data_IF_348765568131
#
_entry.id   IF_348765568131
#
_cell.length_a   1.000
_cell.length_b   1.000
_cell.length_c   1.000
_cell.angle_alpha   90.00
_cell.angle_beta   90.00
_cell.angle_gamma   90.00
#
_symmetry.space_group_name_H-M   'P 1'
#
loop_
_entity.id
_entity.type
_entity.pdbx_description
1 polymer ?
#
# COMPACT_ATOMS: atom_id res chain seq x y z
N UNK A 1 -6.36 -15.49 7.02
CA UNK A 1 -6.15 -14.50 6.49
C UNK A 1 -5.43 -14.37 5.04
N UNK A 2 -4.60 -15.57 4.56
CA UNK A 2 -4.54 -15.72 3.05
C UNK A 2 -4.26 -17.06 3.04
N UNK A 3 -5.41 -17.75 2.40
CA UNK A 3 -5.97 -19.11 2.35
C UNK A 3 -7.04 -19.54 0.70
N UNK A 4 -6.23 -19.55 0.05
CA UNK A 4 -6.90 -19.83 -1.66
C UNK A 4 -7.34 -18.61 -2.11
N UNK A 5 -6.56 -18.04 -3.17
CA UNK A 5 -6.18 -16.79 -3.35
C UNK A 5 -7.17 -17.83 -5.46
N UNK A 6 -8.36 -17.74 -5.33
CA UNK A 6 -9.50 -17.90 -6.30
C UNK A 6 -9.10 -16.27 -7.51
N UNK A 7 -9.28 -16.49 -8.82
CA UNK A 7 -8.70 -15.62 -10.09
C UNK A 7 -9.85 -14.51 -10.18
N UNK A 8 -9.23 -12.98 -9.17
CA UNK A 8 -9.96 -11.85 -9.42
C UNK A 8 -9.33 -11.41 -11.01
N UNK A 9 -8.98 -12.39 -11.52
CA UNK A 9 -8.42 -12.14 -12.88
C UNK A 9 -10.37 -11.40 -13.84
N UNK A 10 -9.84 -10.13 -13.58
CA UNK A 10 -10.96 -9.84 -14.98
C UNK A 10 -10.21 -9.33 -16.11
N UNK A 11 -11.12 -10.14 -17.48
CA UNK A 11 -10.44 -10.30 -18.40
C UNK A 11 -10.16 -9.03 -19.66
N UNK A 12 -10.83 -8.08 -18.54
CA UNK A 12 -10.74 -6.58 -19.65
C UNK A 12 -9.60 -6.17 -19.72
N UNK A 13 -8.51 -6.50 -19.06
CA UNK A 13 -6.76 -6.34 -18.98
C UNK A 13 -5.75 -6.98 -19.42
N UNK A 14 -6.71 -8.25 -20.21
CA UNK A 14 -5.99 -9.12 -21.03
C UNK A 14 -4.98 -8.18 -22.48
N UNK A 15 -5.47 -6.86 -23.19
CA UNK A 15 -4.51 -6.10 -23.53
C UNK A 15 -3.31 -5.46 -23.06
N UNK A 16 -3.83 -5.44 -21.76
CA UNK A 16 -2.58 -4.85 -21.03
C UNK A 16 -1.43 -5.64 -21.27
N UNK A 17 -2.00 -7.14 -20.36
CA UNK A 17 -1.01 -8.44 -20.44
C UNK A 17 -0.20 -8.61 -21.70
N UNK A 18 -0.72 -8.62 -22.59
CA UNK A 18 -0.47 -8.35 -24.25
C UNK A 18 0.82 -7.30 -24.22
N UNK A 19 0.76 -6.22 -24.11
CA UNK A 19 2.10 -5.35 -23.71
C UNK A 19 3.16 -5.05 -22.94
N UNK A 20 3.06 -5.93 -21.82
CA UNK A 20 4.39 -6.43 -21.32
C UNK A 20 4.95 -7.02 -21.72
N UNK A 21 6.18 -7.03 -21.58
CA UNK A 21 7.13 -8.34 -22.19
C UNK A 21 7.05 -9.16 -22.02
N UNK A 22 7.07 -9.90 -23.16
CA UNK A 22 7.37 -11.45 -23.01
C UNK A 22 8.66 -11.98 -23.46
N UNK A 23 8.96 -13.62 -23.12
CA UNK A 23 10.10 -14.03 -23.02
C UNK A 23 10.96 -13.85 -24.65
N UNK A 24 10.19 -13.76 -25.62
CA UNK A 24 10.50 -13.47 -27.07
C UNK A 24 10.84 -12.37 -27.40
N UNK A 25 9.78 -11.44 -27.07
CA UNK A 25 9.86 -10.24 -28.45
C UNK A 25 10.73 -9.01 -27.90
N UNK A 26 10.93 -8.96 -26.31
CA UNK A 26 11.87 -7.44 -25.60
C UNK A 26 13.01 -8.21 -25.11
N UNK A 27 13.60 -9.39 -25.09
CA UNK A 27 14.78 -10.03 -23.82
C UNK A 27 16.06 -9.72 -23.83
N UNK A 28 16.46 -9.04 -24.75
CA UNK A 28 17.64 -8.21 -24.53
C UNK A 28 17.47 -7.58 -23.70
N UNK A 29 16.74 -6.27 -24.39
CA UNK A 29 16.53 -5.16 -23.68
C UNK A 29 16.15 -5.24 -22.05
N UNK A 30 15.21 -6.43 -21.52
CA UNK A 30 14.83 -6.87 -20.23
C UNK A 30 16.15 -7.62 -19.85
N UNK A 31 16.83 -8.21 -20.60
CA UNK A 31 18.47 -8.67 -19.86
C UNK A 31 18.85 -7.33 -19.68
N UNK A 32 19.16 -6.70 -20.27
CA UNK A 32 20.31 -5.31 -19.56
C UNK A 32 19.34 -4.58 -18.27
N UNK A 33 18.34 -4.30 -18.63
CA UNK A 33 17.72 -3.64 -16.78
C UNK A 33 18.06 -5.00 -15.96
N UNK A 34 17.36 -5.99 -15.98
CA UNK A 34 17.87 -7.41 -14.92
C UNK A 34 19.19 -7.29 -14.48
N UNK A 35 20.91 -7.07 -15.85
CA UNK A 35 21.89 -6.76 -15.06
C UNK A 35 22.10 -5.46 -14.87
N UNK A 36 21.73 -4.71 -14.66
CA UNK A 36 21.49 -3.29 -14.06
C UNK A 36 20.95 -3.70 -12.18
N UNK A 37 20.10 -4.22 -12.12
CA UNK A 37 19.76 -4.59 -10.76
C UNK A 37 20.69 -6.17 -10.16
N UNK A 38 21.19 -6.40 -10.91
CA UNK A 38 22.39 -8.16 -10.23
C UNK A 38 23.26 -7.29 -9.83
N UNK A 39 23.75 -6.36 -10.62
CA UNK A 39 25.31 -5.45 -10.65
C UNK A 39 24.69 -4.41 -9.30
N UNK A 40 23.83 -4.20 -8.76
CA UNK A 40 23.52 -3.02 -8.09
C UNK A 40 23.46 -3.77 -6.72
N UNK A 41 22.45 -5.37 -6.85
CA UNK A 41 22.74 -5.94 -5.36
C UNK A 41 24.27 -6.62 -5.25
N UNK A 42 24.81 -6.95 -6.50
CA UNK A 42 26.83 -7.37 -5.83
C UNK A 42 27.44 -6.48 -5.67
N UNK A 43 27.00 -4.77 -5.59
CA UNK A 43 28.04 -3.90 -5.28
C UNK A 43 27.08 -3.55 -4.13
N UNK A 44 26.30 -3.33 -3.93
CA UNK A 44 25.39 -3.25 -2.43
C UNK A 44 26.25 -4.51 -1.32
N UNK A 45 26.18 -5.46 -1.32
CA UNK A 45 26.86 -6.78 -0.86
C UNK A 45 27.63 -7.12 -0.65
N UNK A 46 28.75 -6.59 -1.65
CA UNK A 46 30.24 -6.26 -1.06
C UNK A 46 30.80 -5.17 -0.35
N UNK A 47 29.76 -3.92 -0.65
CA UNK A 47 30.02 -2.78 0.39
C UNK A 47 29.70 -3.19 1.46
N UNK A 48 28.57 -3.72 2.14
CA UNK A 48 28.30 -4.24 3.11
C UNK A 48 29.11 -5.11 3.62
N UNK A 49 29.76 -5.92 2.97
CA UNK A 49 30.66 -7.13 3.75
C UNK A 49 32.14 -6.90 3.53
N UNK A 50 31.92 -5.37 3.34
CA UNK A 50 33.14 -4.73 4.13
C UNK A 50 32.85 -4.15 5.44
N UNK A 51 31.86 -3.95 6.07
CA UNK A 51 31.65 -3.52 7.50
C UNK A 51 31.40 -4.67 8.00
N UNK A 52 32.67 -4.42 8.69
CA UNK A 52 32.65 -5.39 10.11
C UNK A 52 31.51 -5.91 11.37
N UNK A 53 30.74 -4.60 11.63
CA UNK A 53 29.70 -4.22 12.36
C UNK A 53 28.70 -4.34 11.80
N UNK A 54 28.11 -4.27 10.73
CA UNK A 54 27.22 -4.36 9.68
C UNK A 54 26.07 -5.35 9.52
N UNK A 55 24.98 -5.57 9.31
CA UNK A 55 24.15 -6.97 9.16
C UNK A 55 24.74 -7.65 8.34
N UNK A 56 24.47 -8.79 8.26
CA UNK A 56 25.28 -9.71 7.20
C UNK A 56 24.11 -10.12 6.04
N UNK A 57 24.14 -9.93 4.70
CA UNK A 57 23.02 -10.14 4.46
C UNK A 57 23.65 -11.70 3.27
N UNK A 58 22.83 -12.77 2.87
CA UNK A 58 22.92 -13.43 2.35
C UNK A 58 22.87 -13.31 0.53
N UNK A 59 23.53 -13.25 0.12
CA UNK A 59 23.53 -13.23 -1.91
C UNK A 59 24.19 -14.19 -2.20
N UNK A 60 24.02 -14.47 -3.71
CA UNK A 60 25.01 -15.65 -4.11
C UNK A 60 24.62 -15.11 -6.13
N UNK A 61 25.99 -14.57 -6.44
CA UNK A 61 26.05 -14.18 -8.22
C UNK A 61 24.86 -14.74 -8.66
N UNK A 62 25.53 -16.02 -8.76
CA UNK A 62 24.23 -17.32 -9.23
C UNK A 62 22.96 -17.36 -9.02
N UNK A 63 22.58 -17.05 -8.44
CA UNK A 63 21.21 -17.42 -7.66
C UNK A 63 20.62 -15.88 -8.49
N UNK A 64 21.08 -14.47 -8.28
CA UNK A 64 20.56 -13.46 -8.97
C UNK A 64 20.46 -13.77 -10.77
N UNK A 65 21.33 -14.11 -11.28
CA UNK A 65 21.58 -14.95 -12.62
C UNK A 65 20.54 -15.57 -13.40
N UNK A 66 19.87 -16.39 -12.15
CA UNK A 66 19.19 -17.01 -12.30
C UNK A 66 17.76 -17.08 -12.20
N UNK A 67 17.35 -15.82 -11.02
CA UNK A 67 15.87 -14.76 -10.68
C UNK A 67 15.75 -13.97 -11.56
N UNK A 68 16.77 -12.73 -12.23
CA UNK A 68 16.64 -12.00 -12.77
C UNK A 68 17.18 -12.44 -14.29
N UNK A 69 15.72 -13.01 -15.14
CA UNK A 69 16.07 -13.30 -16.28
C UNK A 69 15.05 -13.08 -17.61
N UNK A 70 14.88 -12.44 -18.77
CA UNK A 70 13.88 -12.20 -19.10
C UNK A 70 12.53 -13.64 -19.62
N UNK A 71 13.22 -14.86 -19.32
CA UNK A 71 12.19 -15.84 -19.16
C UNK A 71 11.55 -15.84 -17.46
N UNK A 72 12.17 -15.32 -16.74
CA UNK A 72 10.80 -15.18 -15.78
C UNK A 72 9.80 -14.01 -15.44
N UNK A 73 9.69 -12.96 -16.92
CA UNK A 73 8.78 -11.93 -16.95
C UNK A 73 7.65 -12.54 -16.46
N UNK A 74 7.10 -13.43 -16.39
CA UNK A 74 6.10 -14.01 -15.74
C UNK A 74 6.00 -13.29 -14.47
N UNK A 75 6.46 -12.96 -13.95
CA UNK A 75 6.61 -12.36 -12.37
C UNK A 75 5.78 -11.14 -12.53
N UNK A 76 6.20 -10.33 -13.72
CA UNK A 76 6.04 -9.26 -13.84
C UNK A 76 4.02 -9.54 -14.08
N UNK A 77 3.54 -9.91 -14.63
CA UNK A 77 2.37 -10.06 -14.89
C UNK A 77 1.56 -10.93 -13.59
N UNK A 78 2.17 -11.87 -12.66
CA UNK A 78 1.93 -11.85 -11.81
C UNK A 78 1.45 -10.95 -10.42
N UNK A 79 2.49 -10.01 -10.10
CA UNK A 79 2.66 -8.78 -9.84
C UNK A 79 1.09 -8.21 -10.04
N UNK A 80 1.22 -7.56 -11.68
CA UNK A 80 -0.15 -6.64 -11.48
C UNK A 80 -1.83 -7.61 -11.84
N UNK A 81 -1.41 -8.93 -11.67
CA UNK A 81 -3.33 -9.56 -11.60
C UNK A 81 -3.28 -9.64 -9.52
N UNK A 82 -2.17 -10.20 -8.86
CA UNK A 82 -2.71 -10.62 -7.72
C UNK A 82 -1.58 -9.44 -6.59
N UNK A 83 -1.17 -8.82 -6.99
CA UNK A 83 -0.68 -7.47 -5.53
C UNK A 83 -1.28 -6.59 -6.48
N UNK A 84 -1.13 -6.15 -7.39
CA UNK A 84 -1.65 -4.58 -7.80
C UNK A 84 -3.16 -4.48 -7.04
N UNK A 85 -4.02 -5.42 -7.23
CA UNK A 85 -5.60 -5.11 -6.97
C UNK A 85 -5.55 -4.58 -5.37
N UNK A 86 -4.61 -5.46 -4.57
CA UNK A 86 -4.39 -4.86 -3.41
C UNK A 86 -3.22 -3.98 -2.70
N UNK A 87 -2.91 -3.65 -3.47
CA UNK A 87 -2.29 -2.15 -3.09
C UNK A 87 -1.59 -1.51 -4.54
N UNK A 88 -2.91 -0.80 -5.18
CA UNK A 88 -2.60 -0.11 -6.24
C UNK A 88 -2.06 1.05 -6.46
N UNK A 89 -0.47 1.28 -5.91
CA UNK A 89 0.02 2.31 -6.20
C UNK A 89 1.03 2.51 -7.29
N UNK A 90 1.04 1.64 -8.04
CA UNK A 90 1.79 1.29 -9.65
C UNK A 90 0.68 2.30 -10.91
N UNK A 91 0.87 2.67 -11.38
CA UNK A 91 0.22 3.36 -12.59
C UNK A 91 0.32 2.41 -13.69
N UNK A 92 -0.49 1.07 -13.94
CA UNK A 92 -0.60 0.38 -14.76
C UNK A 92 0.02 -0.07 -16.13
N UNK A 93 -1.13 1.31 -16.52
CA UNK A 93 -1.03 1.96 -17.94
C UNK A 93 0.47 2.32 -18.54
N UNK A 94 0.92 2.92 -17.93
CA UNK A 94 2.46 3.80 -17.87
C UNK A 94 3.30 3.24 -17.10
N UNK A 95 3.21 1.92 -16.80
CA UNK A 95 4.47 1.32 -16.17
C UNK A 95 5.10 0.32 -17.57
N UNK A 96 6.52 0.89 -17.40
CA UNK A 96 7.00 0.44 -18.54
C UNK A 96 8.42 -0.94 -18.06
N UNK A 97 8.72 -1.82 -17.85
CA UNK A 97 9.74 -2.29 -17.30
C UNK A 97 11.67 -1.61 -17.87
N UNK A 98 11.37 -1.32 -19.01
CA UNK A 98 12.60 -0.53 -19.74
C UNK A 98 12.75 0.44 -19.35
N UNK A 99 12.33 1.34 -18.57
CA UNK A 99 12.66 2.83 -18.15
C UNK A 99 12.31 3.39 -16.74
N UNK A 100 11.61 2.34 -16.24
CA UNK A 100 11.34 2.12 -14.73
C UNK A 100 12.31 1.97 -13.68
N UNK A 101 12.81 2.76 -12.52
CA UNK A 101 13.34 2.81 -11.59
C UNK A 101 13.98 1.60 -11.62
N UNK A 102 15.29 0.84 -11.41
CA UNK A 102 15.71 -0.43 -11.23
C UNK A 102 14.65 -1.18 -9.44
N UNK A 103 15.25 -0.22 -8.53
CA UNK A 103 14.21 -0.61 -7.46
C UNK A 103 12.80 -0.55 -7.72
N UNK A 104 11.85 -0.60 -8.81
CA UNK A 104 10.59 -0.21 -8.89
C UNK A 104 10.82 -1.68 -9.45
N UNK A 105 11.24 -1.84 -10.55
CA UNK A 105 11.06 -2.95 -11.23
C UNK A 105 11.54 -4.58 -10.59
N UNK A 106 12.65 -4.24 -9.85
CA UNK A 106 12.82 -5.35 -9.05
C UNK A 106 11.77 -5.65 -7.72
N UNK A 107 10.84 -4.78 -7.41
CA UNK A 107 10.04 -4.88 -6.47
C UNK A 107 8.92 -5.47 -6.90
N UNK A 108 8.55 -4.49 -7.91
CA UNK A 108 7.09 -5.39 -8.70
C UNK A 108 7.48 -7.32 -9.83
N UNK A 109 9.22 -7.21 -9.56
CA UNK A 109 9.23 -8.51 -9.99
C UNK A 109 9.28 -9.50 -9.38
N UNK A 110 9.66 -8.94 -7.89
CA UNK A 110 10.37 -9.55 -6.75
C UNK A 110 8.34 -10.48 -5.90
N UNK A 111 7.92 -9.05 -5.93
CA UNK A 111 6.49 -9.38 -5.45
C UNK A 111 5.57 -10.33 -6.17
N UNK A 112 5.53 -9.86 -7.62
CA UNK A 112 5.04 -11.30 -8.39
C UNK A 112 5.22 -12.77 -8.59
N UNK A 113 6.69 -12.44 -7.84
CA UNK A 113 7.37 -14.10 -7.89
C UNK A 113 6.66 -15.06 -6.44
N UNK A 114 6.23 -14.45 -5.74
CA UNK A 114 5.32 -14.86 -4.94
C UNK A 114 4.20 -15.63 -5.10
N UNK A 115 3.27 -15.44 -6.37
CA UNK A 115 2.63 -15.99 -6.99
C UNK A 115 3.10 -16.75 -7.85
N UNK A 116 4.11 -17.17 -8.53
CA UNK A 116 4.67 -18.02 -9.32
C UNK A 116 4.06 -19.63 -9.10
N UNK A 117 3.95 -20.54 -10.04
CA UNK A 117 4.13 -22.20 -9.47
C UNK A 117 5.12 -22.34 -9.08
N UNK A 118 5.24 -23.09 -8.11
CA UNK A 118 6.17 -23.73 -7.72
C UNK A 118 7.48 -24.36 -8.49
N UNK A 119 8.94 -24.00 -8.44
CA UNK A 119 9.73 -24.38 -9.67
C UNK A 119 11.26 -23.82 -8.76
N UNK A 120 12.37 -24.22 -9.07
CA UNK A 120 13.60 -23.94 -8.64
C UNK A 120 13.93 -22.67 -8.42
N UNK A 121 13.52 -22.04 -9.47
CA UNK A 121 13.70 -20.23 -9.76
C UNK A 121 12.72 -19.87 -8.56
N UNK A 122 11.31 -19.90 -8.66
CA UNK A 122 10.28 -19.55 -7.79
C UNK A 122 10.70 -19.89 -6.29
N UNK A 123 11.57 -20.90 -5.55
CA UNK A 123 12.12 -21.05 -4.37
C UNK A 123 13.21 -20.37 -4.18
N UNK A 124 14.32 -19.66 -5.07
CA UNK A 124 15.45 -18.98 -5.18
C UNK A 124 15.27 -17.49 -4.89
N UNK A 125 14.05 -17.14 -5.88
CA UNK A 125 13.51 -15.22 -5.61
C UNK A 125 13.70 -15.15 -3.86
N UNK A 126 12.97 -15.70 -2.93
CA UNK A 126 12.93 -15.43 -1.40
C UNK A 126 14.29 -15.45 -0.80
N UNK A 127 15.42 -15.63 -1.54
CA UNK A 127 16.72 -15.75 -0.82
C UNK A 127 17.19 -13.98 -1.40
N UNK A 128 17.07 -13.71 -2.17
CA UNK A 128 17.26 -12.27 -2.76
C UNK A 128 16.78 -11.47 -1.74
N UNK A 129 14.95 -11.29 -0.96
CA UNK A 129 14.45 -10.23 -0.12
C UNK A 129 15.25 -9.31 0.51
N UNK A 130 15.70 -9.57 1.53
CA UNK A 130 16.47 -8.89 2.45
C UNK A 130 17.35 -8.24 1.38
N UNK A 131 18.40 -8.60 1.17
CA UNK A 131 19.48 -7.27 -0.07
C UNK A 131 18.59 -6.76 -0.75
N UNK A 132 16.96 -6.99 -1.49
CA UNK A 132 16.64 -6.16 -2.34
C UNK A 132 15.67 -5.34 -1.49
N UNK A 133 15.20 -5.60 -0.19
CA UNK A 133 14.91 -4.51 0.86
C UNK A 133 15.97 -3.60 0.75
N UNK A 134 17.10 -4.08 1.76
CA UNK A 134 18.18 -3.20 1.83
C UNK A 134 18.69 -2.35 0.77
N UNK A 135 18.59 -2.65 -0.66
CA UNK A 135 19.23 -1.93 -1.65
C UNK A 135 18.17 -0.49 -1.80
N UNK A 136 16.63 -0.77 -1.63
CA UNK A 136 15.65 -0.08 -2.27
C UNK A 136 15.82 1.04 -1.37
N UNK A 137 15.83 0.64 0.05
CA UNK A 137 15.63 1.50 1.18
C UNK A 137 17.02 2.22 1.36
N UNK A 138 18.19 2.10 0.75
CA UNK A 138 19.40 2.92 1.00
C UNK A 138 19.20 3.50 -0.36
N UNK A 139 18.70 3.28 -1.33
CA UNK A 139 18.57 3.92 -2.76
C UNK A 139 17.29 5.26 -1.92
N UNK A 140 16.38 4.99 -1.04
CA UNK A 140 15.35 5.88 -0.79
C UNK A 140 16.23 6.87 0.16
N UNK A 141 17.09 6.51 0.69
CA UNK A 141 17.46 7.02 1.90
C UNK A 141 18.41 8.29 1.19
N UNK A 142 19.08 7.42 0.17
CA UNK A 142 20.23 8.92 -0.52
C UNK A 142 19.41 9.81 -1.62
N UNK A 143 18.34 9.29 -1.88
CA UNK A 143 17.64 10.19 -2.69
C UNK A 143 16.60 11.25 -1.96
N UNK A 144 15.72 10.85 -0.61
CA UNK A 144 15.87 11.85 0.04
C UNK A 144 16.65 12.78 0.85
N UNK A 145 17.51 11.95 0.88
CA UNK A 145 18.66 13.35 1.47
C UNK A 145 19.05 14.23 0.15
N UNK A 146 18.99 13.81 -0.55
CA UNK A 146 19.72 14.47 -1.91
C UNK A 146 18.47 15.89 -2.14
N UNK A 147 17.11 15.28 -2.28
CA UNK A 147 15.88 15.74 -2.21
C UNK A 147 15.92 17.11 -1.47
N UNK A 148 15.92 16.62 -0.10
CA UNK A 148 15.89 17.71 0.93
C UNK A 148 16.72 18.54 1.53
N UNK A 149 17.88 18.24 1.18
CA UNK A 149 19.47 18.98 1.56
C UNK A 149 20.08 19.70 0.81
N UNK A 150 19.39 19.42 -0.80
CA UNK A 150 20.21 20.46 -1.95
C UNK A 150 19.25 21.38 -2.46
N UNK A 151 17.73 20.81 -2.20
CA UNK A 151 16.68 21.51 -3.30
C UNK A 151 17.06 20.76 -4.34
N UNK A 152 15.66 20.86 -4.97
CA UNK A 152 15.68 19.80 -6.38
C UNK A 152 15.91 21.66 -7.22
N UNK A 153 16.93 21.77 -8.32
CA UNK A 153 17.33 22.71 -9.26
C UNK A 153 16.57 22.70 -10.11
N UNK A 154 15.76 23.90 -10.44
CA UNK A 154 14.26 23.88 -10.88
C UNK A 154 13.98 23.55 -12.53
N UNK A 155 15.34 23.29 -13.50
CA UNK A 155 15.08 22.41 -14.45
C UNK A 155 15.00 21.33 -14.34
N UNK A 156 15.06 20.22 -13.85
CA UNK A 156 14.68 18.76 -13.99
C UNK A 156 14.02 18.02 -12.81
N UNK A 157 12.71 19.23 -12.06
CA UNK A 157 12.42 18.74 -10.95
C UNK A 157 11.63 17.56 -10.96
N UNK A 158 10.78 17.60 -12.06
CA UNK A 158 9.46 16.53 -12.85
C UNK A 158 10.26 15.20 -12.46
N UNK A 159 11.19 15.32 -13.50
CA UNK A 159 12.31 13.39 -13.42
C UNK A 159 12.77 13.17 -12.56
N UNK A 160 12.97 13.73 -11.63
CA UNK A 160 13.90 13.74 -10.45
C UNK A 160 12.62 13.12 -9.05
N UNK A 161 11.78 13.92 -9.47
CA UNK A 161 10.42 13.59 -8.47
C UNK A 161 10.08 12.15 -9.35
N UNK A 162 9.62 11.98 -10.55
CA UNK A 162 9.33 10.45 -11.21
C UNK A 162 10.09 9.66 -10.13
N UNK A 163 11.81 10.14 -10.69
CA UNK A 163 12.47 8.70 -9.88
C UNK A 163 12.19 8.22 -8.48
N UNK A 164 12.12 9.75 -7.84
CA UNK A 164 11.97 9.47 -6.39
C UNK A 164 10.77 8.76 -5.91
N UNK A 165 9.50 8.86 -6.43
CA UNK A 165 7.90 8.54 -6.28
C UNK A 165 8.72 7.00 -6.54
N UNK A 166 8.93 6.72 -7.60
CA UNK A 166 9.37 5.19 -8.30
C UNK A 166 9.61 4.49 -7.27
N UNK A 167 11.30 5.06 -6.40
CA UNK A 167 11.84 4.03 -5.43
C UNK A 167 11.56 4.35 -4.32
N UNK A 168 10.04 5.08 -4.07
CA UNK A 168 9.14 4.80 -2.36
C UNK A 168 7.81 4.15 -2.87
N UNK A 169 7.38 3.54 -4.13
CA UNK A 169 6.79 3.02 -5.02
C UNK A 169 7.20 1.41 -4.40
N UNK A 170 8.95 1.31 -5.00
CA UNK A 170 9.18 -0.31 -4.92
C UNK A 170 9.89 -0.20 -3.40
N UNK A 171 10.11 0.74 -2.82
CA UNK A 171 10.52 0.56 -0.94
C UNK A 171 9.06 0.16 -0.35
N UNK A 172 7.95 0.22 -0.12
CA UNK A 172 6.91 0.39 0.11
C UNK A 172 6.19 -1.12 -0.42
N UNK A 173 6.69 -1.56 -1.72
CA UNK A 173 6.05 -3.07 -2.48
C UNK A 173 7.41 -3.72 -1.58
N UNK A 174 8.61 -3.59 -1.26
CA UNK A 174 9.54 -4.54 -0.56
C UNK A 174 9.40 -4.52 0.91
N UNK A 175 8.35 -3.27 1.64
CA UNK A 175 8.01 -3.09 3.18
C UNK A 175 6.90 -3.95 3.38
N UNK A 176 6.10 -4.36 2.05
CA UNK A 176 4.69 -5.38 2.03
C UNK A 176 5.12 -6.69 1.82
N UNK A 177 6.22 -7.07 0.61
CA UNK A 177 6.22 -8.15 0.45
C UNK A 177 7.44 -9.25 1.97
N UNK A 178 8.22 -7.80 2.37
CA UNK A 178 8.62 -8.40 3.98
C UNK A 178 8.31 -9.18 5.32
N UNK A 179 6.71 -8.28 5.20
CA UNK A 179 5.79 -7.87 6.16
C UNK A 179 4.94 -9.78 6.24
N UNK A 180 4.81 -10.00 4.52
CA UNK A 180 4.16 -11.26 4.76
C UNK A 180 4.87 -12.23 4.79
N UNK A 181 6.30 -12.24 4.78
CA UNK A 181 6.96 -13.45 4.83
C UNK A 181 6.71 -13.86 6.51
N UNK A 182 6.64 -13.46 7.36
CA UNK A 182 6.29 -13.95 8.58
C UNK A 182 7.18 -14.57 9.44
N UNK A 183 8.49 -13.62 9.23
CA UNK A 183 9.63 -13.84 9.81
C UNK A 183 10.22 -12.79 11.34
N UNK A 184 10.30 -13.12 12.77
CA UNK A 184 10.26 -12.71 13.63
C UNK A 184 11.18 -11.54 13.40
N UNK A 185 12.60 -11.62 12.98
CA UNK A 185 13.74 -10.79 12.49
C UNK A 185 13.40 -9.67 11.47
N UNK A 186 13.32 -10.23 10.41
CA UNK A 186 12.27 -9.42 9.70
C UNK A 186 10.89 -8.30 9.53
N UNK A 187 10.16 -8.93 10.57
CA UNK A 187 9.05 -8.40 11.49
C UNK A 187 9.41 -6.91 12.40
N UNK A 188 10.63 -7.68 12.82
CA UNK A 188 11.19 -6.14 13.93
C UNK A 188 11.76 -5.22 13.23
N UNK A 189 12.56 -5.50 11.75
CA UNK A 189 13.42 -4.58 11.00
C UNK A 189 12.18 -3.83 10.01
N UNK A 190 11.18 -4.35 10.08
CA UNK A 190 10.06 -3.68 9.13
C UNK A 190 9.60 -2.84 10.03
N UNK A 191 8.77 -2.96 10.98
CA UNK A 191 8.70 -2.40 11.82
C UNK A 191 9.76 -1.11 12.72
N UNK A 192 10.60 -1.64 12.74
CA UNK A 192 11.51 -0.86 13.91
C UNK A 192 12.26 0.07 12.81
N UNK A 193 13.02 0.05 11.83
CA UNK A 193 13.70 0.46 10.71
C UNK A 193 13.05 1.28 9.24
N UNK A 194 12.28 -0.18 8.62
CA UNK A 194 11.82 0.06 7.85
C UNK A 194 10.21 1.03 7.15
N UNK A 195 9.36 1.17 7.92
CA UNK A 195 8.40 1.56 8.83
C UNK A 195 8.41 2.94 8.70
N UNK A 196 9.37 3.38 9.79
CA UNK A 196 9.77 4.95 10.38
C UNK A 196 10.38 5.44 9.12
N UNK A 197 11.45 4.55 8.68
CA UNK A 197 11.99 5.34 7.04
C UNK A 197 10.92 5.96 6.21
N UNK A 198 10.23 5.50 5.82
CA UNK A 198 8.85 5.29 4.83
C UNK A 198 7.85 6.47 5.54
N UNK A 199 7.29 6.70 7.10
CA UNK A 199 7.30 7.23 7.00
C UNK A 199 7.60 8.94 7.41
N UNK A 200 8.98 9.01 7.88
CA UNK A 200 9.77 9.97 7.50
C UNK A 200 9.64 10.32 5.98
N UNK A 201 9.63 9.85 5.12
CA UNK A 201 9.50 10.14 3.84
C UNK A 201 8.17 10.53 3.39
N UNK A 202 7.34 10.57 3.51
CA UNK A 202 6.16 11.00 3.50
C UNK A 202 5.86 12.60 4.04
N UNK A 203 6.46 12.56 5.36
CA UNK A 203 6.30 13.48 6.11
C UNK A 203 7.31 14.82 5.46
N UNK A 204 8.37 14.10 5.30
CA UNK A 204 9.30 15.63 4.30
C UNK A 204 8.84 15.71 2.81
N UNK A 205 8.43 15.11 2.31
CA UNK A 205 7.78 15.12 1.01
C UNK A 205 6.60 15.94 1.29
N UNK A 206 5.72 16.16 2.08
CA UNK A 206 4.77 16.43 2.19
C UNK A 206 3.56 15.36 1.26
N UNK A 207 3.54 14.27 1.11
CA UNK A 207 2.90 13.11 0.54
C UNK A 207 1.37 13.39 0.92
N UNK A 208 1.42 13.40 2.49
CA UNK A 208 0.01 12.99 3.11
C UNK A 208 -0.69 14.45 3.02
N UNK A 209 -0.01 15.70 2.62
CA UNK A 209 -1.06 16.64 2.49
C UNK A 209 -1.23 16.69 0.69
N UNK A 210 -0.36 15.64 0.01
CA UNK A 210 -0.79 16.25 -1.84
C UNK A 210 -2.19 16.52 -2.09
N UNK A 211 -2.42 16.91 -3.07
CA UNK A 211 -3.56 17.14 -3.93
C UNK A 211 -3.15 17.71 -5.72
N UNK A 212 -4.33 17.24 -5.98
CA UNK A 212 -4.13 17.24 -7.22
C UNK A 212 -4.50 18.80 -7.85
N UNK A 213 -3.84 18.77 -8.89
CA UNK A 213 -3.57 20.27 -10.03
C UNK A 213 -5.51 20.48 -10.12
N UNK A 214 -5.83 21.88 -9.36
CA UNK A 214 -7.18 22.98 -9.57
C UNK A 214 -7.31 22.99 -11.27
N UNK A 215 -7.23 22.57 -12.22
CA UNK A 215 -7.53 22.90 -13.51
C UNK A 215 -8.99 23.62 -13.46
N UNK A 216 -8.95 24.51 -14.21
CA UNK A 216 -9.92 25.69 -14.72
C UNK A 216 -11.16 24.93 -15.37
N UNK A 217 -12.55 24.98 -15.11
CA UNK A 217 -13.41 23.96 -15.97
C UNK A 217 -13.22 24.43 -17.52
N UNK A 218 -13.19 23.30 -17.96
CA UNK A 218 -12.81 23.09 -19.68
C UNK A 218 -11.80 23.42 -20.49
N UNK A 219 -10.47 23.19 -19.46
CA UNK A 219 -8.90 23.14 -19.82
C UNK A 219 -8.21 21.60 -19.38
N UNK A 220 -7.39 21.14 -20.76
CA UNK A 220 -7.36 19.66 -20.24
C UNK A 220 -6.38 19.74 -19.07
N UNK A 221 -6.71 18.75 -18.36
CA UNK A 221 -5.50 18.11 -17.29
C UNK A 221 -4.35 16.78 -18.25
N UNK A 222 -3.25 17.84 -17.22
CA UNK A 222 -1.89 17.17 -17.73
C UNK A 222 -2.15 15.72 -17.09
N UNK A 223 -2.07 14.67 -17.75
CA UNK A 223 -2.38 13.51 -17.58
C UNK A 223 -0.70 12.58 -16.93
N UNK A 224 0.13 13.44 -17.39
CA UNK A 224 1.35 12.62 -16.91
C UNK A 224 1.52 13.36 -15.54
N UNK A 225 1.19 14.91 -15.35
CA UNK A 225 0.99 15.58 -13.77
C UNK A 225 0.02 14.92 -13.11
N UNK A 226 -0.93 14.15 -13.47
CA UNK A 226 -2.30 13.76 -12.28
C UNK A 226 -1.76 12.46 -12.19
N UNK A 227 -1.22 11.46 -12.58
CA UNK A 227 -0.11 10.46 -12.29
C UNK A 227 0.72 10.71 -11.42
N UNK A 228 1.84 11.49 -11.83
CA UNK A 228 2.69 11.66 -10.80
C UNK A 228 2.02 12.52 -9.40
N UNK A 229 1.24 13.23 -9.40
CA UNK A 229 0.47 13.70 -8.06
C UNK A 229 -0.49 12.76 -7.33
N UNK A 230 -1.21 11.96 -8.14
CA UNK A 230 -2.01 10.70 -8.03
C UNK A 230 -1.24 9.14 -7.44
N UNK A 231 0.23 9.55 -7.71
CA UNK A 231 1.18 8.67 -7.57
C UNK A 231 1.37 8.98 -5.85
N UNK A 232 1.42 10.20 -5.73
CA UNK A 232 1.77 10.85 -3.80
C UNK A 232 0.80 10.84 -3.15
N UNK A 233 -0.15 11.05 -3.71
CA UNK A 233 -1.45 10.94 -2.78
C UNK A 233 -1.54 9.49 -2.33
N UNK A 234 -1.69 8.62 -3.50
CA UNK A 234 -1.99 6.77 -3.45
C UNK A 234 -0.47 6.15 -2.21
N UNK A 235 0.75 7.00 -2.51
CA UNK A 235 1.62 6.65 -1.40
C UNK A 235 1.49 7.22 -0.01
N UNK A 236 1.14 8.57 -0.10
CA UNK A 236 0.64 8.91 1.37
C UNK A 236 -0.24 8.26 2.13
N UNK A 237 -1.49 7.70 1.50
CA UNK A 237 -2.49 6.47 2.01
C UNK A 237 -1.79 5.55 2.19
N UNK A 238 -1.34 4.61 1.78
CA UNK A 238 -0.76 3.35 1.73
C UNK A 238 0.41 3.18 2.75
N UNK A 239 1.19 4.16 2.94
CA UNK A 239 2.07 4.14 3.49
C UNK A 239 1.19 4.44 5.66
N UNK A 240 -0.09 5.05 5.18
CA UNK A 240 -0.51 5.10 6.85
C UNK A 240 -1.18 4.10 7.00
N UNK A 241 -2.03 3.37 5.99
CA UNK A 241 -2.38 2.16 5.92
C UNK A 241 -2.17 1.11 6.63
N UNK A 242 -0.65 0.84 6.03
CA UNK A 242 0.58 0.21 6.30
C UNK A 242 0.80 0.15 7.96
N UNK A 243 0.99 1.52 8.88
CA UNK A 243 1.21 1.89 9.84
C UNK A 243 0.00 1.55 10.42
N UNK A 244 -1.21 1.61 9.99
CA UNK A 244 -2.51 1.27 10.92
C UNK A 244 -2.68 0.07 10.90
N UNK A 245 -2.29 -0.29 10.18
CA UNK A 245 -2.44 -2.64 10.10
C UNK A 245 -1.13 -2.62 10.96
N UNK A 246 0.21 -2.32 11.24
CA UNK A 246 1.02 -2.78 11.96
C UNK A 246 0.78 -2.48 13.45
N UNK A 247 -0.32 -1.39 13.90
CA UNK A 247 -0.72 -0.98 15.42
C UNK A 247 -1.40 -2.04 15.49
N UNK A 248 -2.49 -2.20 14.68
CA UNK A 248 -3.31 -3.24 14.73
C UNK A 248 -2.74 -4.76 15.06
N UNK A 249 -1.93 -5.64 14.34
CA UNK A 249 -1.52 -6.74 14.65
C UNK A 249 -0.84 -6.65 15.61
N UNK A 250 0.44 -5.83 16.12
CA UNK A 250 1.40 -5.92 17.16
C UNK A 250 0.74 -5.14 18.23
N UNK A 251 -0.24 -4.98 18.34
CA UNK A 251 -0.81 -3.88 19.75
C UNK A 251 -0.20 -2.80 20.00
N UNK A 252 0.12 -1.94 18.79
CA UNK A 252 1.73 -0.76 18.87
C UNK A 252 0.75 0.38 19.13
N UNK A 253 1.01 1.40 19.43
CA UNK A 253 0.89 3.08 19.38
C UNK A 253 1.01 3.11 17.56
N UNK A 254 -0.03 4.18 16.92
CA UNK A 254 0.20 4.22 15.46
C UNK A 254 1.52 4.91 15.65
N UNK A 255 1.96 4.53 13.97
CA UNK A 255 3.41 5.39 14.00
C UNK A 255 3.04 6.91 13.21
N UNK A 256 1.50 6.94 12.94
CA UNK A 256 0.90 7.92 11.76
C UNK A 256 -0.58 8.06 12.32
N UNK A 257 -0.63 9.51 12.86
CA UNK A 257 -2.32 9.89 12.90
C UNK A 257 -3.21 10.22 11.89
N UNK A 258 -4.36 10.26 11.79
CA UNK A 258 -4.93 10.12 10.39
C UNK A 258 -5.19 11.46 10.45
N UNK A 259 -4.90 12.18 11.25
CA UNK A 259 -5.42 13.84 11.18
C UNK A 259 -4.06 14.43 10.37
N UNK A 260 -2.97 13.52 10.21
CA UNK A 260 -2.19 13.92 9.44
C UNK A 260 -2.53 13.97 7.68
N UNK A 261 -3.26 13.01 7.11
CA UNK A 261 -3.76 12.77 6.10
C UNK A 261 -4.50 13.80 5.92
N UNK A 262 -4.62 14.72 5.18
CA UNK A 262 -5.16 15.86 4.75
C UNK A 262 -5.17 15.96 3.93
N UNK A 263 -4.00 15.53 2.06
CA UNK A 263 -4.46 15.34 0.80
C UNK A 263 -5.54 15.02 0.37
N UNK A 264 -5.84 15.02 -0.59
CA UNK A 264 -7.20 14.44 -1.26
C UNK A 264 -7.59 13.08 -1.46
N UNK A 265 -8.42 12.62 -1.70
CA UNK A 265 -8.55 11.16 -1.71
C UNK A 265 -7.78 10.89 -2.68
N UNK A 266 -7.64 9.41 -2.92
CA UNK A 266 -7.62 8.34 -4.03
C UNK A 266 -8.78 8.66 -5.27
N UNK A 267 -8.32 9.03 -6.13
CA UNK A 267 -9.10 9.02 -7.53
C UNK A 267 -9.68 7.56 -7.92
N UNK A 268 -10.93 7.71 -8.33
CA UNK A 268 -11.30 6.32 -8.78
C UNK A 268 -10.35 5.15 -9.34
N UNK A 269 -10.66 4.25 -9.46
CA UNK A 269 -9.88 3.01 -10.17
C UNK A 269 -9.87 3.36 -11.58
N UNK A 270 -10.83 3.63 -12.07
CA UNK A 270 -11.13 3.79 -13.97
C UNK A 270 -10.54 5.21 -14.04
N UNK A 271 -10.30 6.16 -13.75
CA UNK A 271 -9.61 7.37 -13.59
C UNK A 271 -8.04 6.93 -13.53
N UNK A 272 -7.85 5.78 -12.37
CA UNK A 272 -6.09 5.69 -12.31
C UNK A 272 -5.86 4.75 -13.64
N UNK A 273 -6.36 3.63 -13.75
CA UNK A 273 -6.48 2.61 -14.78
C UNK A 273 -6.64 3.05 -16.44
N UNK A 274 -6.68 4.80 -16.23
CA UNK A 274 -7.11 4.89 -17.57
C UNK A 274 -6.31 5.08 -18.61
N UNK A 275 -6.15 4.18 -20.06
CA UNK A 275 -4.86 4.05 -21.18
C UNK A 275 -4.48 5.03 -21.69
N UNK A 276 -5.09 5.80 -22.11
CA UNK A 276 -4.60 6.88 -22.69
C UNK A 276 -4.72 8.16 -22.05
N UNK A 277 -4.12 9.29 -22.23
CA UNK A 277 -4.39 10.71 -22.26
C UNK A 277 -6.39 11.12 -22.79
N UNK A 278 -6.41 11.01 -23.99
CA UNK A 278 -7.97 10.64 -24.30
C UNK A 278 -8.97 10.22 -23.24
N UNK A 279 -8.90 9.08 -22.97
CA UNK A 279 -9.21 8.05 -21.97
C UNK A 279 -9.52 9.00 -20.69
N UNK A 280 -8.67 9.04 -20.41
CA UNK A 280 -8.47 10.57 -18.77
C UNK A 280 -9.35 11.32 -18.90
N UNK A 281 -8.99 12.15 -20.07
CA UNK A 281 -10.03 13.27 -20.20
C UNK A 281 -11.69 13.15 -20.24
N UNK A 282 -12.19 12.02 -21.38
CA UNK A 282 -12.92 11.67 -21.29
C UNK A 282 -13.81 11.32 -20.19
N UNK A 283 -12.94 10.69 -19.00
CA UNK A 283 -13.97 10.36 -17.70
C UNK A 283 -13.46 11.57 -16.66
N UNK A 284 -12.74 12.74 -16.72
CA UNK A 284 -12.48 14.11 -16.02
C UNK A 284 -14.30 14.83 -16.62
N UNK A 285 -14.42 15.10 -17.68
CA UNK A 285 -15.29 15.51 -18.47
C UNK A 285 -16.68 14.96 -18.49
N UNK A 286 -16.93 13.30 -18.03
CA UNK A 286 -17.91 13.12 -17.28
C UNK A 286 -18.16 13.08 -15.00
N UNK A 287 -17.42 14.25 -15.02
CA UNK A 287 -16.76 13.87 -13.78
C UNK A 287 -16.25 13.24 -12.73
N UNK A 288 -15.67 12.35 -13.19
CA UNK A 288 -15.46 10.91 -12.38
C UNK A 288 -13.88 11.77 -11.57
N UNK A 289 -13.18 12.82 -12.19
CA UNK A 289 -11.92 12.89 -11.32
C UNK A 289 -11.69 14.20 -10.00
N UNK A 290 -12.44 14.67 -9.51
CA UNK A 290 -12.25 15.59 -8.40
C UNK A 290 -12.66 14.95 -7.03
N UNK A 291 -11.99 13.76 -6.50
CA UNK A 291 -12.10 13.16 -4.84
C UNK A 291 -11.11 14.12 -4.12
N UNK A 292 -11.27 15.61 -4.00
CA UNK A 292 -10.60 16.35 -3.23
C UNK A 292 -10.90 16.44 -1.73
N UNK A 293 -11.85 15.71 -1.45
CA UNK A 293 -11.97 15.53 0.21
C UNK A 293 -10.82 14.36 0.97
N UNK A 294 -10.35 14.89 1.92
CA UNK A 294 -9.25 14.29 2.84
C UNK A 294 -9.50 12.84 3.64
N UNK A 295 -8.98 12.10 3.81
CA UNK A 295 -9.22 10.70 5.12
C UNK A 295 -9.38 11.59 6.28
N UNK A 296 -8.96 12.83 6.15
CA UNK A 296 -9.28 12.76 7.69
C UNK A 296 -10.63 13.91 7.91
N UNK A 297 -10.99 14.82 6.54
CA UNK A 297 -12.04 15.36 6.70
C UNK A 297 -13.31 14.22 6.65
N UNK A 298 -13.13 12.92 5.90
CA UNK A 298 -14.15 11.94 6.45
C UNK A 298 -14.06 10.98 7.35
N UNK A 299 -13.37 11.38 8.49
CA UNK A 299 -12.71 10.72 9.75
C UNK A 299 -13.66 11.71 10.52
N UNK A 300 -13.59 13.24 10.74
CA UNK A 300 -14.13 13.77 11.65
C UNK A 300 -15.74 14.07 10.99
N UNK A 301 -16.43 13.86 9.25
CA UNK A 301 -17.74 13.70 9.31
C UNK A 301 -18.10 12.26 10.08
N UNK A 302 -17.13 11.01 10.35
CA UNK A 302 -17.40 9.88 11.05
C UNK A 302 -17.93 9.64 12.13
N UNK A 303 -17.13 10.91 12.60
CA UNK A 303 -17.33 11.13 14.30
C UNK A 303 -17.98 12.33 14.75
N UNK A 304 -18.85 13.21 13.60
CA UNK A 304 -18.75 13.75 14.52
C UNK A 304 -20.55 14.08 14.79
N UNK A 305 -20.48 14.84 15.86
CA UNK A 305 -22.02 14.93 16.81
C UNK A 305 -23.44 15.12 15.92
N UNK A 306 -23.00 16.29 14.82
CA UNK A 306 -23.95 16.68 13.91
C UNK A 306 -24.41 16.10 12.46
N UNK A 307 -23.78 14.74 12.49
CA UNK A 307 -24.11 13.66 11.48
C UNK A 307 -25.50 13.45 11.30
N UNK A 308 -26.19 13.41 10.21
CA UNK A 308 -27.76 13.67 10.02
C UNK A 308 -28.23 12.69 8.56
N UNK A 309 -27.55 12.38 7.68
CA UNK A 309 -27.42 11.51 6.55
C UNK A 309 -26.28 11.27 6.16
N UNK A 310 -26.17 9.72 5.66
CA UNK A 310 -24.81 9.84 4.51
C UNK A 310 -24.70 11.14 3.44
N UNK A 311 -25.99 11.45 3.15
CA UNK A 311 -26.08 12.54 1.90
C UNK A 311 -25.41 13.52 2.35
N UNK A 312 -24.70 13.49 3.42
CA UNK A 312 -23.83 15.01 3.65
C UNK A 312 -22.53 14.40 4.05
N UNK A 313 -22.06 13.24 3.33
CA UNK A 313 -20.60 12.72 3.52
C UNK A 313 -19.67 13.10 2.60
N UNK A 314 -18.63 13.87 2.95
CA UNK A 314 -17.62 14.90 2.17
C UNK A 314 -17.36 14.20 0.88
N UNK A 315 -16.78 12.74 1.20
CA UNK A 315 -16.33 11.99 -0.07
C UNK A 315 -17.87 11.32 -1.18
N UNK A 316 -17.62 11.95 -2.36
CA UNK A 316 -19.16 11.12 -3.05
C UNK A 316 -18.31 10.20 -3.57
N UNK A 317 -19.93 9.36 -4.14
CA UNK A 317 -19.48 8.24 -4.92
C UNK A 317 -18.57 6.61 -4.29
N UNK A 318 -19.03 6.70 -2.64
CA UNK A 318 -18.04 5.82 -2.50
C UNK A 318 -18.12 4.01 -3.00
N UNK A 319 -16.68 3.28 -3.01
CA UNK A 319 -16.37 2.30 -3.58
C UNK A 319 -16.21 1.19 -2.70
N UNK A 320 -16.26 -0.13 -2.94
CA UNK A 320 -16.08 -1.42 -2.25
C UNK A 320 -14.28 -0.76 -1.24
N UNK A 321 -13.56 -0.55 -2.33
CA UNK A 321 -12.21 0.02 -2.12
C UNK A 321 -12.18 0.95 -0.77
N UNK A 322 -12.29 2.28 -0.89
CA UNK A 322 -13.18 3.58 -0.29
C UNK A 322 -13.08 3.27 1.18
N UNK A 323 -14.01 2.00 1.41
CA UNK A 323 -14.75 1.38 2.74
C UNK A 323 -13.71 1.03 3.37
N UNK A 324 -12.71 -0.01 3.18
CA UNK A 324 -11.66 -0.23 3.50
C UNK A 324 -10.50 0.68 3.99
N UNK A 325 -10.46 1.68 2.99
CA UNK A 325 -9.58 2.47 3.71
C UNK A 325 -10.27 3.06 4.45
N UNK A 326 -11.36 3.69 4.61
CA UNK A 326 -11.89 4.19 5.47
C UNK A 326 -11.79 3.70 7.20
N UNK A 327 -12.19 2.46 7.14
CA UNK A 327 -12.34 1.51 8.40
C UNK A 327 -10.84 1.13 8.99
N UNK A 328 -10.30 0.63 7.87
CA UNK A 328 -8.38 1.06 8.53
C UNK A 328 -8.05 2.09 8.90
N UNK A 329 -8.47 2.93 8.31
CA UNK A 329 -7.66 4.62 9.11
C UNK A 329 -8.96 4.90 10.33
N UNK A 330 -9.70 4.29 10.56
CA UNK A 330 -10.72 4.50 11.82
C UNK A 330 -9.84 3.71 12.99
N UNK A 331 -9.09 2.48 12.49
CA UNK A 331 -8.78 1.92 13.80
C UNK A 331 -7.63 2.27 14.26
N UNK A 332 -6.71 3.17 13.57
CA UNK A 332 -5.83 4.07 14.23
C UNK A 332 -6.29 4.99 15.21
N UNK A 333 -7.68 5.75 15.14
CA UNK A 333 -8.29 6.46 16.73
C UNK A 333 -8.63 5.67 17.13
N UNK A 334 -8.89 4.61 17.25
CA UNK A 334 -9.42 2.96 18.57
C UNK A 334 -7.86 3.11 19.13
N UNK A 335 -7.24 2.23 18.83
CA UNK A 335 -6.33 2.14 19.29
C UNK A 335 -5.47 3.39 19.76
N UNK A 336 -4.94 4.43 19.21
CA UNK A 336 -4.69 5.40 19.95
C UNK A 336 -5.98 5.76 21.13
N UNK A 337 -6.86 6.03 21.04
CA UNK A 337 -7.39 6.25 22.41
C UNK A 337 -7.59 5.05 23.54
N UNK A 338 -7.54 3.93 23.26
CA UNK A 338 -6.93 3.07 24.16
C UNK A 338 -6.20 3.13 24.43
N UNK A 339 -4.92 3.04 23.82
CA UNK A 339 -3.64 2.96 24.20
C UNK A 339 -3.16 4.28 25.43
N UNK A 340 -4.08 5.42 25.19
CA UNK A 340 -3.52 7.12 25.45
C UNK A 340 -4.67 6.91 26.80
N UNK A 341 -5.40 5.76 27.37
CA UNK A 341 -6.56 5.83 28.37
C UNK A 341 -8.12 6.69 28.07
N UNK A 342 -8.02 7.22 27.08
CA UNK A 342 -9.18 7.83 26.49
C UNK A 342 -10.52 7.29 25.92
N UNK A 343 -10.45 6.06 25.69
CA UNK A 343 -11.33 5.13 25.11
C UNK A 343 -12.70 5.56 25.53
N UNK A 344 -12.46 5.29 27.14
CA UNK A 344 -14.08 5.46 27.88
C UNK A 344 -14.78 6.73 27.34
N UNK A 345 -13.97 7.52 26.98
CA UNK A 345 -14.73 8.94 27.22
C UNK A 345 -15.20 9.15 25.76
N UNK A 346 -14.91 8.43 24.85
CA UNK A 346 -14.78 8.45 23.41
C UNK A 346 -15.82 7.16 22.85
N UNK A 347 -15.47 6.20 23.70
CA UNK A 347 -16.21 4.77 22.60
C UNK A 347 -17.42 5.25 22.09
N UNK A 348 -18.82 5.93 23.09
CA UNK A 348 -20.23 6.09 21.88
C UNK A 348 -20.15 6.70 20.83
N UNK A 349 -18.85 7.64 20.18
CA UNK A 349 -18.55 8.55 19.43
C UNK A 349 -17.98 7.18 18.43
N UNK A 350 -16.87 6.79 18.75
CA UNK A 350 -16.64 5.83 17.88
C UNK A 350 -17.49 4.54 17.25
N UNK A 351 -18.26 3.99 18.10
CA UNK A 351 -19.31 3.12 18.15
C UNK A 351 -20.21 3.45 16.84
N UNK A 352 -20.68 4.65 17.05
CA UNK A 352 -21.57 5.52 16.28
C UNK A 352 -20.76 5.50 14.95
N UNK A 353 -19.40 5.93 14.87
CA UNK A 353 -18.81 6.41 13.67
C UNK A 353 -18.74 4.70 12.88
N UNK A 354 -18.68 3.84 13.62
CA UNK A 354 -18.82 2.37 13.34
C UNK A 354 -20.21 2.32 12.46
N UNK A 355 -21.46 2.61 13.23
CA UNK A 355 -22.92 2.54 12.41
C UNK A 355 -22.95 3.18 11.54
N UNK A 356 -22.55 4.54 11.32
CA UNK A 356 -21.95 5.51 10.03
C UNK A 356 -21.60 4.55 8.59
N UNK A 357 -20.41 4.40 8.99
CA UNK A 357 -19.31 3.66 7.76
C UNK A 357 -20.50 2.46 7.43
N UNK A 358 -21.35 1.82 8.40
CA UNK A 358 -22.45 0.75 7.95
C UNK A 358 -23.63 1.40 7.08
N UNK A 359 -23.98 2.28 7.31
CA UNK A 359 -25.02 3.20 6.49
C UNK A 359 -24.53 3.20 5.19
N UNK A 360 -23.41 4.08 5.15
CA UNK A 360 -22.71 4.32 4.06
C UNK A 360 -22.19 3.32 2.87
N UNK A 361 -21.96 1.80 3.78
CA UNK A 361 -21.41 0.68 2.86
C UNK A 361 -22.96 0.07 2.65
N UNK A 362 -24.18 0.22 3.72
CA UNK A 362 -25.14 -0.05 2.99
C UNK A 362 -26.08 0.32 1.93
N UNK A 363 -25.53 1.99 1.21
CA UNK A 363 -25.89 2.12 -0.08
C UNK A 363 -25.04 1.89 -0.68
N UNK A 364 -23.62 1.49 -0.87
CA UNK A 364 -22.83 1.18 -1.79
C UNK A 364 -23.25 -0.29 -2.43
N UNK A 365 -23.44 -1.32 -1.34
CA UNK A 365 -24.21 -2.55 -1.81
C UNK A 365 -25.64 -2.77 -1.82
N UNK A 366 -26.40 -2.11 -1.49
CA UNK A 366 -27.93 -1.97 -2.15
C UNK A 366 -28.05 -2.52 -3.14
N UNK A 367 -28.89 -3.24 -3.64
CA UNK A 367 -29.23 -3.73 -4.52
C UNK A 367 -28.58 -5.20 -5.25
N UNK A 368 -26.99 -5.15 -4.73
CA UNK A 368 -26.40 -6.08 -5.13
C UNK A 368 -26.41 -7.46 -4.35
N UNK A 369 -26.17 -8.56 -5.31
CA UNK A 369 -26.37 -9.88 -4.71
C UNK A 369 -25.45 -10.58 -3.84
N UNK A 370 -25.51 -10.60 -2.61
CA UNK A 370 -25.14 -10.93 -1.17
C UNK A 370 -23.53 -12.32 -1.54
N UNK A 371 -24.26 -13.11 -3.17
CA UNK A 371 -23.29 -13.79 -3.33
C UNK A 371 -22.19 -13.62 -4.17
N UNK A 372 -22.14 -12.44 -5.11
CA UNK A 372 -21.46 -11.36 -5.66
C UNK A 372 -20.76 -10.76 -4.28
N UNK A 373 -21.46 -10.54 -3.46
CA UNK A 373 -20.46 -9.44 -2.74
C UNK A 373 -20.02 -10.36 -1.79
N UNK A 374 -20.15 -11.58 -1.40
CA UNK A 374 -19.24 -12.95 -0.34
C UNK A 374 -18.03 -12.87 -1.36
N UNK A 375 -18.18 -12.60 -2.53
CA UNK A 375 -16.97 -13.56 -3.63
C UNK A 375 -15.84 -12.42 -3.30
N UNK A 376 -16.74 -10.84 -3.42
CA UNK A 376 -15.83 -9.67 -3.22
C UNK A 376 -15.13 -9.73 -1.95
N UNK A 377 -13.50 -9.55 -2.06
CA UNK A 377 -12.58 -9.41 -1.06
C UNK A 377 -12.74 -8.51 -0.17
N UNK A 378 -12.65 -7.28 -0.67
CA UNK A 378 -13.06 -5.91 0.10
C UNK A 378 -14.41 -6.15 0.93
N UNK A 379 -15.45 -6.91 0.41
CA UNK A 379 -16.57 -6.77 1.12
C UNK A 379 -16.49 -7.78 2.45
N UNK A 380 -15.64 -8.77 2.33
CA UNK A 380 -15.14 -9.75 3.51
C UNK A 380 -14.37 -9.04 4.89
N UNK A 381 -13.58 -8.59 4.26
CA UNK A 381 -12.45 -7.43 4.76
C UNK A 381 -13.40 -6.42 5.42
N UNK A 382 -14.45 -5.77 5.13
CA UNK A 382 -14.69 -4.75 5.62
C UNK A 382 -15.60 -5.03 7.02
N UNK A 383 -16.56 -5.83 6.22
CA UNK A 383 -17.21 -6.80 7.54
C UNK A 383 -16.13 -7.38 9.07
N UNK A 384 -15.33 -7.70 8.58
CA UNK A 384 -14.60 -8.58 9.37
C UNK A 384 -13.54 -7.15 9.93
N UNK A 385 -13.37 -6.56 9.89
CA UNK A 385 -12.49 -5.08 10.50
C UNK A 385 -13.67 -4.08 11.28
N UNK A 386 -14.77 -3.90 10.82
CA UNK A 386 -15.76 -3.41 11.56
C UNK A 386 -16.03 -4.04 12.78
N UNK A 387 -16.76 -5.69 12.94
CA UNK A 387 -16.53 -6.20 13.62
C UNK A 387 -15.26 -6.54 14.52
N UNK A 388 -13.91 -6.57 14.44
CA UNK A 388 -12.72 -6.58 15.13
C UNK A 388 -12.79 -4.91 16.16
N UNK A 389 -12.87 -3.73 15.07
CA UNK A 389 -12.89 -2.85 16.11
C UNK A 389 -14.14 -2.71 17.29
N UNK A 390 -15.10 -2.84 16.55
CA UNK A 390 -16.37 -3.27 18.25
C UNK A 390 -15.81 -4.28 19.11
N UNK A 391 -15.32 -5.46 18.56
CA UNK A 391 -14.73 -6.23 19.42
C UNK A 391 -13.33 -5.87 20.47
N UNK A 392 -12.71 -5.04 19.81
CA UNK A 392 -11.46 -4.55 21.08
C UNK A 392 -12.33 -3.32 21.72
N UNK A 393 -13.04 -2.14 21.08
CA UNK A 393 -14.07 -1.38 21.74
C UNK A 393 -14.30 -1.84 22.99
N UNK A 394 -15.12 -2.58 22.71
CA UNK A 394 -16.05 -3.22 23.99
C UNK A 394 -15.16 -3.92 25.01
N UNK A 395 -14.36 -4.85 24.40
CA UNK A 395 -13.28 -5.65 25.27
C UNK A 395 -12.80 -4.69 26.17
N UNK A 396 -11.72 -3.62 25.58
CA UNK A 396 -10.80 -2.78 26.17
C UNK A 396 -12.19 -2.15 27.46
N UNK A 397 -13.31 -1.61 27.47
CA UNK A 397 -13.65 -1.22 28.35
C UNK A 397 -14.24 -1.92 29.22
N UNK A 398 -14.82 -3.38 29.54
CA UNK A 398 -15.22 -4.63 29.70
C UNK A 398 -13.51 -4.85 30.77
N UNK A 399 -12.42 -4.69 30.27
CA UNK A 399 -11.38 -5.45 30.49
C UNK A 399 -11.00 -7.33 30.59
N UNK A 400 -12.13 -7.51 29.99
CA UNK A 400 -12.34 -9.00 29.83
C UNK A 400 -11.59 -9.47 28.35
N UNK A 401 -10.20 -9.29 28.51
CA UNK A 401 -9.36 -9.96 27.19
C UNK A 401 -8.81 -11.49 27.77
N UNK A 402 -8.82 -12.74 27.33
CA UNK A 402 -8.51 -13.94 28.36
C UNK A 402 -7.60 -14.13 27.14
N UNK A 403 -7.11 -13.37 25.64
CA UNK A 403 -5.83 -13.75 24.92
C UNK A 403 -4.65 -12.91 24.73
N UNK A 404 -4.63 -11.75 25.47
CA UNK A 404 -3.60 -10.86 26.32
C UNK A 404 -3.47 -9.97 24.77
N UNK A 405 -3.86 -10.02 24.11
CA UNK A 405 -3.83 -9.31 22.93
C UNK A 405 -3.57 -7.81 23.05
N UNK A 406 -4.74 -7.18 24.30
CA UNK A 406 -5.26 -5.68 24.56
C UNK A 406 -4.33 -5.27 25.87
N UNK A 407 -3.23 -6.53 25.54
CA UNK A 407 -2.16 -5.76 26.90
C UNK A 407 -1.43 -4.67 26.82
N UNK A 408 -0.50 -4.02 28.17
CA UNK A 408 0.00 -2.92 27.67
C UNK A 408 1.08 -2.88 26.78
N UNK A 409 1.75 -4.49 26.63
CA UNK A 409 2.90 -4.73 26.11
C UNK A 409 2.53 -5.18 24.49
N UNK A 410 2.82 -4.63 23.42
CA UNK A 410 2.69 -5.06 22.38
C UNK A 410 3.67 -6.44 21.56
N UNK A 411 2.94 -6.45 21.01
CA UNK A 411 3.62 -7.97 20.04
C UNK A 411 4.62 -8.43 19.20
N UNK A 412 5.75 -9.32 18.79
CA UNK A 412 6.52 -9.82 18.25
C UNK A 412 5.57 -10.76 17.12
N UNK A 413 4.77 -11.29 17.47
CA UNK A 413 3.92 -12.36 16.76
C UNK A 413 2.56 -11.57 16.24
N UNK A 414 1.85 -12.46 15.42
CA UNK A 414 0.34 -12.48 15.34
C UNK A 414 -0.42 -13.61 16.10
N UNK A 415 -0.03 -13.98 16.48
CA UNK A 415 -0.60 -15.22 17.29
C UNK A 415 -1.61 -14.79 18.59
N UNK A 416 -1.64 -13.86 19.07
CA UNK A 416 -2.42 -12.99 20.59
C UNK A 416 -3.50 -12.36 19.74
N UNK A 417 -3.09 -11.39 18.35
CA UNK A 417 -4.60 -11.39 17.51
C UNK A 417 -4.88 -12.64 17.50
N UNK A 418 -4.55 -13.86 16.92
CA UNK A 418 -5.35 -15.16 16.26
C UNK A 418 -6.04 -15.34 17.40
N UNK A 419 -5.95 -15.60 18.74
CA UNK A 419 -6.10 -16.12 19.89
C UNK A 419 -7.35 -15.13 20.00
N UNK A 420 -7.13 -14.03 20.32
CA UNK A 420 -8.25 -12.82 20.09
C UNK A 420 -9.40 -12.88 19.04
N UNK A 421 -9.09 -13.57 18.07
CA UNK A 421 -10.40 -13.60 16.63
C UNK A 421 -11.20 -14.68 17.17
N UNK A 422 -10.08 -15.72 17.46
CA UNK A 422 -10.75 -17.07 18.18
C UNK A 422 -11.91 -17.17 19.11
N UNK A 423 -11.62 -16.64 20.27
CA UNK A 423 -12.04 -16.50 21.48
C UNK A 423 -13.48 -15.44 21.23
N UNK A 424 -13.61 -14.69 20.43
CA UNK A 424 -14.32 -13.49 20.47
C UNK A 424 -15.61 -14.23 19.02
N UNK A 425 -15.45 -15.22 18.74
CA UNK A 425 -16.33 -16.00 17.96
C UNK A 425 -17.00 -17.07 18.92
N UNK A 426 -16.59 -17.44 19.82
CA UNK A 426 -17.52 -18.35 20.93
C UNK A 426 -18.56 -17.67 21.52
#
# INVERSE_FOLDING_TARGET
MLGQRESLADDSWAPFFETLPDANNDSEKLEGCFNVIIDNLSNLHTALSSCTDGPQYYFQLDQAKQVFVPENVSFIHQFFRFSHPEVPIVHRPSFNPHEVHPVLLMAVFLCGSMHAAPSDVALSAPLLFDLAEEYAFNTLRGLVDKYVNYGVMETDSRVELARLNQVLQGSLLMHGLQFIMNEPQRRERNRDRRLPMLVSTIRKLGFSNARHSRVPEGEPVDWDEFILKETQTRLGIWVFLSAAQQSILFNMPPSMSISEITGDFQCFEDVWEAKTAGHFQALIDQGRGKRTASLWQCHQSLISPTWTSPDNFPLRSLTTPDMIVLVLAFSTTVTSARLSGTLPLCASALEQALDRCHQLWGGIVGGKDPATLSENLYSRHFVEAKWFLRKVIKTSITGDDPSGYLGEVGHMSTTELHEFLKLSLR
#
